data_IF_242844891893
#
_entry.id   IF_242844891893
#
_cell.length_a   1.000
_cell.length_b   1.000
_cell.length_c   1.000
_cell.angle_alpha   90.00
_cell.angle_beta   90.00
_cell.angle_gamma   90.00
#
_symmetry.space_group_name_H-M   'P 1'
#
loop_
_entity.id
_entity.type
_entity.pdbx_description
1 polymer ?
#
# COMPACT_ATOMS: atom_id res chain seq x y z
N UNK A 1 -16.77 -16.92 20.53
CA UNK A 1 -17.52 -16.09 19.35
C UNK A 1 -16.34 -16.45 17.99
N UNK A 2 -16.88 -16.87 16.82
CA UNK A 2 -16.17 -16.76 16.13
C UNK A 2 -15.46 -15.27 15.05
N UNK A 3 -14.70 -15.40 14.94
CA UNK A 3 -14.36 -13.60 14.60
C UNK A 3 -13.39 -14.04 12.88
N UNK A 4 -13.81 -15.28 12.42
CA UNK A 4 -13.34 -15.42 11.28
C UNK A 4 -14.56 -15.44 9.98
N UNK A 5 -13.57 -14.66 8.87
CA UNK A 5 -14.66 -14.21 7.96
C UNK A 5 -13.22 -14.16 6.65
N UNK A 6 -14.26 -14.87 5.38
CA UNK A 6 -13.73 -15.09 4.46
C UNK A 6 -13.40 -14.33 3.46
N UNK A 7 -14.77 -13.19 3.27
CA UNK A 7 -15.49 -11.95 2.12
C UNK A 7 -15.17 -10.74 2.82
N UNK A 8 -15.12 -9.84 2.80
CA UNK A 8 -15.51 -8.63 2.80
C UNK A 8 -16.68 -8.63 3.36
N UNK A 9 -17.82 -9.20 3.29
CA UNK A 9 -19.36 -9.05 3.04
C UNK A 9 -19.50 -10.19 4.79
N UNK A 10 -18.84 -10.74 5.23
CA UNK A 10 -18.63 -11.63 6.10
C UNK A 10 -17.96 -10.69 7.40
N UNK A 11 -16.62 -10.13 6.75
CA UNK A 11 -16.41 -9.04 7.61
C UNK A 11 -17.67 -7.72 8.33
N UNK A 12 -17.97 -7.66 7.25
CA UNK A 12 -19.33 -6.33 7.56
C UNK A 12 -20.46 -6.57 8.43
N UNK A 13 -20.48 -7.82 7.90
CA UNK A 13 -21.48 -8.39 9.16
C UNK A 13 -20.85 -8.95 10.44
N UNK A 14 -20.04 -9.34 10.68
CA UNK A 14 -19.16 -9.26 12.32
C UNK A 14 -18.89 -7.85 12.32
N UNK A 15 -18.88 -7.28 11.70
CA UNK A 15 -18.82 -5.67 12.48
C UNK A 15 -20.17 -5.08 12.91
N UNK A 16 -21.24 -5.11 12.24
CA UNK A 16 -22.06 -4.82 12.56
C UNK A 16 -22.67 -5.66 14.11
N UNK A 17 -22.82 -6.93 13.76
CA UNK A 17 -23.10 -8.03 14.72
C UNK A 17 -22.46 -7.72 15.91
N UNK A 18 -21.23 -7.00 16.35
CA UNK A 18 -20.62 -6.64 17.36
C UNK A 18 -20.08 -5.39 17.73
N UNK A 19 -21.22 -4.81 16.88
CA UNK A 19 -20.76 -3.35 17.08
C UNK A 19 -18.98 -2.74 17.12
N UNK A 20 -18.26 -3.35 16.51
CA UNK A 20 -16.66 -3.35 16.32
C UNK A 20 -16.38 -2.44 14.86
N UNK A 21 -15.44 -2.03 15.20
CA UNK A 21 -14.46 -1.63 13.66
C UNK A 21 -13.95 -2.60 13.25
N UNK A 22 -13.30 -2.22 11.65
CA UNK A 22 -12.39 -3.58 11.28
C UNK A 22 -11.61 -3.91 11.70
N UNK A 23 -10.74 -2.90 12.27
CA UNK A 23 -9.53 -2.89 12.96
C UNK A 23 -9.46 -4.26 14.03
N UNK A 24 -10.97 -3.57 14.86
CA UNK A 24 -10.93 -4.53 16.17
C UNK A 24 -11.13 -6.13 16.06
N UNK A 25 -12.18 -6.26 14.96
CA UNK A 25 -12.64 -7.69 14.20
C UNK A 25 -11.41 -8.51 13.57
N UNK A 26 -10.63 -7.38 12.88
CA UNK A 26 -9.35 -8.36 12.66
C UNK A 26 -8.15 -8.69 13.35
N UNK A 27 -8.04 -7.85 14.73
CA UNK A 27 -7.09 -8.05 16.21
C UNK A 27 -7.86 -9.13 16.94
N UNK A 28 -8.75 -9.48 16.87
CA UNK A 28 -9.72 -10.29 17.61
C UNK A 28 -9.48 -11.35 16.80
N UNK A 29 -9.64 -12.01 15.61
CA UNK A 29 -9.35 -12.97 14.68
C UNK A 29 -7.90 -13.29 14.67
N UNK A 30 -6.89 -12.71 14.70
CA UNK A 30 -5.72 -12.76 14.99
C UNK A 30 -5.08 -13.25 16.13
N UNK A 31 -5.75 -13.27 17.86
CA UNK A 31 -5.70 -13.81 18.76
C UNK A 31 -6.37 -15.18 18.74
N UNK A 32 -7.48 -15.12 17.96
CA UNK A 32 -8.19 -16.47 18.02
C UNK A 32 -7.20 -17.46 17.20
N UNK A 33 -7.32 -16.99 16.28
CA UNK A 33 -6.95 -17.75 15.57
C UNK A 33 -5.13 -18.62 15.39
N UNK A 34 -4.39 -17.71 16.36
CA UNK A 34 -2.97 -17.80 16.56
C UNK A 34 -2.98 -18.27 18.05
N UNK A 35 -3.89 -18.36 18.54
CA UNK A 35 -4.01 -18.69 20.22
C UNK A 35 -3.09 -17.80 20.80
N UNK A 36 -3.00 -16.80 20.34
CA UNK A 36 -2.26 -15.54 20.81
C UNK A 36 -2.69 -14.64 22.01
N UNK A 37 -2.27 -13.94 22.96
CA UNK A 37 -2.70 -13.45 23.90
C UNK A 37 -3.15 -11.79 23.21
N UNK A 38 -3.96 -10.75 23.78
CA UNK A 38 -3.82 -9.34 22.79
C UNK A 38 -2.60 -8.59 23.06
N UNK A 39 -2.11 -8.63 23.72
CA UNK A 39 -0.72 -7.85 24.29
C UNK A 39 0.13 -8.48 23.46
N UNK A 40 0.52 -9.84 23.37
CA UNK A 40 1.77 -9.76 21.95
C UNK A 40 0.92 -9.90 20.58
N UNK A 41 -0.05 -9.67 20.13
CA UNK A 41 -0.28 -9.55 18.72
C UNK A 41 -0.79 -8.11 18.59
N UNK A 42 -0.89 -7.14 19.64
CA UNK A 42 -0.69 -5.64 19.69
C UNK A 42 0.77 -5.35 19.53
N UNK A 43 1.90 -5.77 20.55
CA UNK A 43 3.35 -5.56 20.39
C UNK A 43 3.33 -5.89 18.99
N UNK A 44 3.32 -7.18 18.58
CA UNK A 44 3.77 -7.01 17.06
C UNK A 44 3.34 -6.31 16.04
N UNK A 45 2.25 -5.73 16.10
CA UNK A 45 1.81 -4.92 15.11
C UNK A 45 2.33 -3.92 15.18
N UNK A 46 2.49 -3.36 16.89
CA UNK A 46 3.19 -2.33 17.22
C UNK A 46 4.93 -2.11 16.31
N UNK A 47 5.45 -3.32 17.07
CA UNK A 47 6.87 -3.50 16.33
C UNK A 47 6.82 -3.18 14.44
N UNK A 48 5.88 -3.39 13.81
CA UNK A 48 5.91 -3.53 12.35
C UNK A 48 5.58 -1.97 12.41
N UNK A 49 4.79 -0.68 12.96
CA UNK A 49 4.74 0.43 12.69
C UNK A 49 6.12 1.10 13.32
N UNK A 50 6.89 0.60 14.19
CA UNK A 50 8.37 0.99 14.26
C UNK A 50 9.00 1.19 13.16
N UNK A 51 8.92 -0.41 12.21
CA UNK A 51 9.93 -0.47 10.95
C UNK A 51 9.78 0.32 10.15
N UNK A 52 8.33 0.77 9.92
CA UNK A 52 7.52 1.25 8.91
C UNK A 52 8.11 2.88 9.30
N UNK A 53 8.28 3.30 10.21
CA UNK A 53 8.37 5.02 10.43
C UNK A 53 9.87 5.05 10.48
N UNK A 54 10.80 4.00 10.71
CA UNK A 54 11.90 4.05 10.67
C UNK A 54 12.63 4.05 9.07
N UNK A 55 11.81 2.77 8.22
CA UNK A 55 12.01 2.95 6.87
C UNK A 55 11.66 3.91 6.28
N UNK A 56 10.64 4.61 6.56
CA UNK A 56 10.05 6.02 5.94
C UNK A 56 10.58 7.46 5.99
N UNK A 57 11.53 7.50 7.23
CA UNK A 57 12.04 8.46 7.64
C UNK A 57 13.65 8.42 7.44
N UNK A 58 14.41 7.53 7.55
CA UNK A 58 16.25 7.15 7.57
C UNK A 58 16.88 7.46 6.51
N UNK A 59 16.07 7.42 4.90
CA UNK A 59 16.50 8.29 3.95
C UNK A 59 16.40 10.06 3.79
N UNK A 60 15.61 10.68 4.43
CA UNK A 60 15.40 11.52 4.28
C UNK A 60 16.60 12.31 5.57
N UNK A 61 17.21 11.25 6.62
CA UNK A 61 18.42 11.73 7.44
C UNK A 61 19.41 11.70 6.40
N UNK A 62 20.14 10.56 5.85
CA UNK A 62 21.15 10.22 5.11
C UNK A 62 19.94 9.90 4.05
N UNK A 63 20.21 10.25 2.76
CA UNK A 63 19.99 9.38 1.16
C UNK A 63 20.93 8.02 1.15
N UNK A 64 20.03 7.34 0.72
CA UNK A 64 20.43 5.29 0.21
C UNK A 64 20.65 5.15 -1.20
N UNK A 65 21.30 5.01 -1.64
CA UNK A 65 21.66 4.37 -3.26
C UNK A 65 20.89 2.72 -3.16
N UNK A 66 20.11 2.84 -4.16
CA UNK A 66 19.85 1.30 -4.46
C UNK A 66 20.62 0.27 -4.75
N UNK A 67 20.99 -1.06 -4.99
CA UNK A 67 21.62 -2.17 -5.57
C UNK A 67 21.78 -1.77 -6.93
N UNK A 68 20.63 -1.49 -7.43
CA UNK A 68 20.49 -1.59 -9.07
C UNK A 68 21.22 0.17 -9.76
N UNK A 69 20.89 0.91 -8.79
CA UNK A 69 21.62 1.94 -9.05
C UNK A 69 20.24 3.22 -9.26
N UNK A 70 19.55 2.70 -10.03
CA UNK A 70 18.24 3.13 -10.52
C UNK A 70 17.63 4.48 -9.70
N UNK A 71 17.46 4.61 -8.66
CA UNK A 71 16.99 5.09 -7.64
C UNK A 71 17.88 5.63 -6.20
N UNK A 72 17.63 6.66 -5.83
CA UNK A 72 18.70 6.44 -4.56
C UNK A 72 18.06 8.45 -4.36
N UNK A 73 17.86 9.28 -3.11
CA UNK A 73 17.63 10.39 -2.94
C UNK A 73 16.79 11.17 -3.40
N UNK A 74 15.65 10.69 -3.66
CA UNK A 74 14.54 10.92 -4.82
C UNK A 74 13.37 11.64 -3.44
N UNK A 75 13.62 10.68 -2.69
CA UNK A 75 12.86 11.48 -1.03
C UNK A 75 13.07 12.58 -0.54
N UNK A 76 14.43 12.77 -0.57
CA UNK A 76 15.19 14.10 -0.29
C UNK A 76 14.90 14.84 -0.92
N UNK A 77 15.21 15.06 -2.33
CA UNK A 77 14.74 16.06 -3.14
C UNK A 77 13.14 16.44 -3.43
N UNK A 78 12.24 15.59 -2.63
CA UNK A 78 10.61 15.87 -2.60
C UNK A 78 10.63 16.76 -1.47
N UNK A 79 11.30 16.41 0.05
CA UNK A 79 11.30 17.07 1.15
C UNK A 79 12.11 18.30 0.68
N UNK A 80 12.93 18.85 0.27
CA UNK A 80 13.97 19.62 0.02
C UNK A 80 12.93 20.28 -0.87
N UNK A 81 11.92 20.15 -1.87
CA UNK A 81 10.80 20.70 -2.46
C UNK A 81 9.84 21.17 -1.40
N UNK A 82 9.40 20.51 -0.69
CA UNK A 82 8.49 20.72 0.14
C UNK A 82 9.24 21.93 1.36
N UNK A 83 10.11 22.16 1.92
CA UNK A 83 10.48 22.96 2.52
C UNK A 83 11.15 24.64 2.40
N UNK A 84 10.95 24.37 0.55
CA UNK A 84 10.69 25.45 -0.13
C UNK A 84 9.39 26.31 -0.57
N UNK A 85 8.62 25.83 0.07
CA UNK A 85 7.04 26.07 0.40
C UNK A 85 6.28 25.93 -1.61
N UNK A 86 6.73 25.48 -2.25
CA UNK A 86 6.64 25.54 -3.76
C UNK A 86 5.72 24.13 -4.59
N UNK A 87 5.23 23.30 -3.38
CA UNK A 87 4.57 21.92 -3.22
C UNK A 87 2.84 22.72 -4.10
N UNK A 88 2.55 21.47 -5.03
CA UNK A 88 1.42 21.20 -5.63
C UNK A 88 0.50 20.38 -4.96
N UNK A 89 0.65 19.65 -4.23
CA UNK A 89 -0.29 18.46 -3.65
C UNK A 89 -0.12 18.91 -2.41
N UNK A 90 -0.54 20.08 -1.36
CA UNK A 90 -0.73 20.33 -0.38
C UNK A 90 0.27 19.29 0.57
N UNK A 91 -0.11 19.73 1.93
CA UNK A 91 1.32 19.26 2.94
C UNK A 91 0.88 17.86 3.07
N UNK A 92 -0.24 17.22 3.49
CA UNK A 92 -0.47 15.66 3.65
C UNK A 92 0.18 15.04 2.65
N UNK A 93 -0.57 14.97 1.51
CA UNK A 93 -0.27 14.00 0.13
C UNK A 93 1.49 14.62 -0.34
N UNK A 94 2.11 16.02 0.05
CA UNK A 94 3.18 15.88 -0.26
C UNK A 94 3.94 15.41 0.68
N UNK A 95 4.01 15.36 1.98
CA UNK A 95 4.87 14.22 2.87
C UNK A 95 4.67 12.57 2.58
N UNK A 96 3.00 12.29 2.49
CA UNK A 96 3.13 10.69 2.15
C UNK A 96 3.60 10.30 0.57
N UNK A 97 3.67 11.41 -0.35
CA UNK A 97 4.58 10.33 -1.55
C UNK A 97 5.98 10.88 -1.20
N UNK A 98 6.37 11.66 -0.18
CA UNK A 98 7.94 11.77 0.22
C UNK A 98 8.26 10.16 1.13
N UNK A 99 7.74 10.04 2.37
CA UNK A 99 7.81 8.94 3.11
C UNK A 99 7.43 7.39 2.10
N UNK A 100 6.45 7.19 1.40
CA UNK A 100 6.43 6.50 0.27
C UNK A 100 7.31 5.85 -0.46
N UNK A 101 8.17 7.29 -1.30
CA UNK A 101 9.41 7.02 -2.11
C UNK A 101 10.80 6.39 -0.91
N UNK A 102 10.66 7.08 0.03
CA UNK A 102 11.55 6.41 1.01
C UNK A 102 11.73 4.73 1.25
N UNK A 103 10.70 4.81 1.70
CA UNK A 103 10.28 3.29 2.05
C UNK A 103 11.21 2.52 1.04
N UNK A 104 10.52 2.98 -0.48
CA UNK A 104 11.29 1.98 -1.23
C UNK A 104 12.88 2.59 -1.86
N UNK A 105 13.33 3.20 -1.18
CA UNK A 105 14.82 3.77 -1.51
C UNK A 105 15.44 2.28 -0.38
N UNK A 106 14.96 2.17 0.68
CA UNK A 106 15.18 1.45 2.11
C UNK A 106 15.08 -0.29 1.19
N UNK A 107 13.66 -0.50 0.95
CA UNK A 107 14.01 -1.36 0.42
C UNK A 107 14.87 -2.11 -0.96
N UNK A 108 15.03 -0.91 -2.05
CA UNK A 108 15.75 -1.33 -2.91
C UNK A 108 17.56 -1.34 -2.57
N UNK A 109 17.56 -0.91 -1.41
CA UNK A 109 19.22 -1.04 -0.66
C UNK A 109 19.47 -2.08 -0.05
N UNK A 110 18.33 -3.34 0.48
CA UNK A 110 18.32 -4.68 0.92
C UNK A 110 18.40 -3.99 2.53
N UNK A 111 17.68 -3.03 2.74
CA UNK A 111 17.29 -2.48 4.67
C UNK A 111 15.52 -3.10 4.63
N UNK A 112 15.65 -2.81 5.89
CA UNK A 112 14.76 -3.52 6.88
C UNK A 112 13.71 -2.67 6.60
N UNK A 113 12.26 -3.65 6.10
CA UNK A 113 11.12 -2.77 5.78
C UNK A 113 9.96 -3.92 6.27
N UNK A 114 8.45 -3.64 6.55
CA UNK A 114 7.44 -4.65 6.51
C UNK A 114 6.55 -4.40 5.14
N UNK A 115 6.75 -5.59 4.56
CA UNK A 115 5.58 -5.98 3.34
C UNK A 115 4.40 -5.51 3.60
N UNK A 116 3.74 -4.49 2.59
CA UNK A 116 2.23 -4.12 2.82
C UNK A 116 1.44 -4.23 1.70
N UNK A 117 0.79 -4.80 0.78
CA UNK A 117 1.59 -6.62 1.07
C UNK A 117 2.91 -6.69 0.36
N UNK A 118 3.35 -6.49 -0.16
CA UNK A 118 4.87 -6.86 -0.95
C UNK A 118 5.68 -5.86 -0.95
N UNK A 119 6.81 -6.15 -1.00
CA UNK A 119 8.37 -5.33 -0.72
C UNK A 119 7.85 -4.32 -1.63
N UNK A 120 7.43 -4.87 -2.66
CA UNK A 120 7.26 -3.71 -3.77
C UNK A 120 6.76 -2.90 -4.03
N UNK A 121 5.42 -2.89 -3.07
CA UNK A 121 4.21 -1.97 -2.51
C UNK A 121 4.30 -1.28 -1.07
N UNK A 122 5.81 -1.72 -0.41
CA UNK A 122 5.85 -1.46 1.00
C UNK A 122 5.94 0.39 1.43
N UNK A 123 5.71 1.22 0.58
CA UNK A 123 6.01 2.31 1.20
C UNK A 123 4.46 2.73 1.04
N UNK A 124 3.09 2.47 0.53
CA UNK A 124 2.14 3.33 0.76
C UNK A 124 1.11 3.29 2.05
N UNK A 125 1.29 1.86 2.60
CA UNK A 125 0.68 1.95 4.09
C UNK A 125 1.10 3.32 4.85
N UNK A 126 2.82 2.71 5.16
CA UNK A 126 3.46 3.53 6.44
C UNK A 126 3.51 5.37 5.62
N UNK A 127 3.44 5.18 3.96
CA UNK A 127 3.82 6.55 3.58
C UNK A 127 2.26 7.54 4.36
N UNK A 128 1.18 7.03 4.04
CA UNK A 128 -0.38 7.33 4.24
C UNK A 128 0.05 7.40 5.70
N UNK A 129 0.05 6.24 6.68
CA UNK A 129 -0.36 6.75 7.96
C UNK A 129 1.17 7.63 8.73
N UNK A 130 2.06 7.63 8.16
CA UNK A 130 3.08 8.55 8.76
C UNK A 130 2.89 10.17 8.43
N UNK A 131 2.13 10.24 7.15
CA UNK A 131 1.98 11.86 6.58
C UNK A 131 0.30 12.23 7.60
N UNK A 132 -0.60 10.95 7.76
CA UNK A 132 -2.33 11.43 8.38
C UNK A 132 -1.29 11.32 9.63
N UNK A 133 -0.57 10.90 10.77
CA UNK A 133 -0.17 11.16 12.12
C UNK A 133 0.47 12.27 12.52
N UNK A 134 1.37 12.85 11.47
CA UNK A 134 1.80 14.18 11.83
C UNK A 134 1.32 15.06 11.48
N UNK A 135 0.35 15.20 10.16
CA UNK A 135 -0.64 16.54 9.82
C UNK A 135 -2.12 16.79 10.98
N UNK A 136 -1.95 15.19 11.94
CA UNK A 136 -3.51 15.37 12.75
C UNK A 136 -2.75 14.95 13.56
N UNK A 137 -1.95 15.11 14.35
CA UNK A 137 -1.29 14.78 15.82
C UNK A 137 -2.09 13.43 16.23
N UNK A 138 -2.02 12.38 14.97
CA UNK A 138 -2.33 11.19 15.78
C UNK A 138 -1.56 9.97 16.74
N UNK A 139 -2.35 9.19 17.50
CA UNK A 139 -1.52 8.79 18.37
C UNK A 139 -0.77 7.76 17.90
N UNK A 140 0.39 6.96 18.31
CA UNK A 140 1.02 5.32 17.80
C UNK A 140 0.18 4.78 17.88
N UNK A 141 -0.76 4.23 19.01
CA UNK A 141 -2.03 3.30 19.37
C UNK A 141 -2.98 3.43 18.09
N UNK A 142 -3.72 4.73 17.95
CA UNK A 142 -4.67 5.01 17.04
C UNK A 142 -3.54 4.55 15.48
N UNK A 143 -2.56 4.59 15.05
CA UNK A 143 -2.09 3.83 13.52
C UNK A 143 -1.87 2.38 14.03
N UNK A 144 -1.30 1.68 14.93
CA UNK A 144 -1.36 0.28 15.51
C UNK A 144 -2.89 -0.24 15.36
N UNK A 145 -4.05 0.24 15.42
CA UNK A 145 -5.28 0.13 15.48
C UNK A 145 -5.94 0.05 13.45
N UNK A 146 -5.54 1.16 13.19
CA UNK A 146 -5.78 1.19 11.61
C UNK A 146 -4.85 0.61 10.66
N UNK A 147 -3.52 -0.18 11.04
CA UNK A 147 -2.62 -1.06 10.74
C UNK A 147 -3.51 -2.57 10.48
N UNK A 148 -4.51 -2.45 11.82
CA UNK A 148 -5.27 -3.98 11.90
C UNK A 148 -6.43 -3.96 10.39
N UNK A 149 -7.22 -2.39 10.24
CA UNK A 149 -8.17 -2.68 9.29
C UNK A 149 -7.29 -3.06 8.06
N UNK A 150 -6.27 -1.93 7.91
CA UNK A 150 -5.03 -2.21 6.67
C UNK A 150 -5.03 -3.79 6.45
N UNK A 151 -4.19 -4.50 7.53
CA UNK A 151 -4.16 -6.29 7.90
C UNK A 151 -5.72 -6.85 7.14
N UNK A 152 -6.73 -6.69 7.52
CA UNK A 152 -8.22 -7.07 7.00
C UNK A 152 -8.17 -6.96 5.73
N UNK A 153 -8.19 -5.63 4.66
CA UNK A 153 -7.50 -5.59 3.40
C UNK A 153 -7.00 -7.11 2.79
N UNK A 154 -5.49 -6.87 3.42
CA UNK A 154 -4.35 -7.61 2.95
C UNK A 154 -5.27 -8.77 2.70
N UNK A 155 -5.48 -9.22 4.05
CA UNK A 155 -5.88 -10.82 4.29
C UNK A 155 -7.15 -11.06 3.04
N UNK A 156 -7.59 -10.34 2.94
CA UNK A 156 -9.00 -10.95 2.01
C UNK A 156 -8.39 -10.61 0.37
N UNK A 157 -7.52 -10.01 0.22
CA UNK A 157 -6.81 -10.02 -1.33
C UNK A 157 -5.94 -10.94 -1.71
N UNK A 158 -5.18 -11.50 -0.19
CA UNK A 158 -4.08 -12.92 -0.78
C UNK A 158 -5.32 -13.76 -0.77
N UNK A 159 -6.13 -14.00 0.24
CA UNK A 159 -7.23 -15.22 0.02
C UNK A 159 -7.96 -15.22 -1.23
N UNK A 160 -7.98 -14.41 -1.56
CA UNK A 160 -9.60 -14.41 -2.82
C UNK A 160 -8.93 -14.23 -4.15
N UNK A 161 -7.94 -13.46 -3.95
CA UNK A 161 -7.25 -13.17 -5.58
C UNK A 161 -5.61 -12.97 -5.77
N UNK A 162 -4.90 -12.26 -5.40
CA UNK A 162 -3.56 -12.83 -5.36
C UNK A 162 -2.80 -11.28 -5.00
N UNK A 163 -2.14 -10.83 -4.43
CA UNK A 163 -0.74 -9.72 -4.15
C UNK A 163 0.42 -9.64 -5.05
N UNK A 164 0.84 -10.82 -5.46
CA UNK A 164 1.65 -11.04 -6.76
C UNK A 164 1.85 -10.19 -8.09
N UNK A 165 2.66 -9.15 -8.09
CA UNK A 165 2.92 -8.58 -9.57
C UNK A 165 3.21 -9.76 -10.49
N UNK A 166 3.73 -10.53 -10.66
CA UNK A 166 3.63 -11.87 -12.00
C UNK A 166 2.60 -12.45 -11.74
N UNK A 167 1.34 -12.37 -11.18
CA UNK A 167 0.65 -13.37 -11.47
C UNK A 167 -0.59 -12.61 -12.00
N UNK A 168 -0.89 -10.80 -11.23
CA UNK A 168 -1.99 -10.10 -11.35
C UNK A 168 -1.41 -8.34 -11.85
N UNK A 169 -0.08 -8.31 -12.57
CA UNK A 169 0.27 -6.81 -12.34
C UNK A 169 0.51 -6.11 -11.16
N UNK A 170 0.64 -4.85 -11.54
CA UNK A 170 1.23 -3.96 -10.09
C UNK A 170 -0.61 -3.35 -9.72
N UNK A 171 -1.50 -3.84 -10.33
CA UNK A 171 -3.24 -3.77 -9.97
C UNK A 171 -2.75 -4.61 -8.61
N UNK A 172 -2.01 -6.23 -8.67
CA UNK A 172 -2.25 -6.62 -7.33
C UNK A 172 -1.23 -6.14 -6.33
N UNK A 173 -0.10 -5.64 -6.19
CA UNK A 173 0.47 -5.23 -5.57
C UNK A 173 0.22 -3.55 -4.83
N UNK A 174 0.53 -2.95 -5.87
CA UNK A 174 0.49 -1.00 -5.39
C UNK A 174 -0.98 -0.76 -4.97
N UNK A 175 -2.09 -1.71 -6.01
CA UNK A 175 -3.90 -1.50 -6.09
C UNK A 175 -4.27 -2.03 -4.42
N UNK A 176 -3.55 -3.16 -4.40
CA UNK A 176 -4.02 -3.57 -3.19
C UNK A 176 -3.62 -3.14 -1.73
N UNK A 177 -2.22 -2.25 -2.01
CA UNK A 177 -1.45 -1.44 -0.93
C UNK A 177 -2.16 -0.35 -0.88
N UNK A 178 -2.58 0.38 -1.95
CA UNK A 178 -3.24 1.22 -1.92
C UNK A 178 -4.72 1.41 -1.27
N UNK A 179 -5.63 0.23 -1.14
CA UNK A 179 -6.82 -0.28 -0.65
C UNK A 179 -6.54 -0.33 1.02
N UNK A 180 -5.30 -0.95 1.22
CA UNK A 180 -5.28 -1.10 2.41
C UNK A 180 -4.83 0.15 3.28
N UNK A 181 -4.08 1.34 2.40
CA UNK A 181 -3.66 2.06 2.92
C UNK A 181 -5.45 3.06 3.12
N UNK A 182 -6.03 3.22 1.97
CA UNK A 182 -7.29 3.93 1.89
C UNK A 182 -8.29 3.42 2.80
N UNK A 183 -8.76 2.17 3.15
CA UNK A 183 -9.38 1.93 4.10
C UNK A 183 -9.12 1.74 5.71
N UNK A 184 -7.72 1.69 6.04
CA UNK A 184 -7.28 2.12 7.51
C UNK A 184 -7.15 3.76 7.52
N UNK A 185 -6.93 4.65 6.41
CA UNK A 185 -7.34 6.13 6.71
C UNK A 185 -8.62 6.10 6.81
N UNK A 186 -9.79 5.72 6.15
CA UNK A 186 -11.03 5.96 6.22
C UNK A 186 -11.23 5.87 7.91
N UNK A 187 -10.79 4.36 8.26
CA UNK A 187 -11.39 4.15 9.98
C UNK A 187 -10.95 5.74 10.81
N UNK A 188 -9.37 5.51 10.38
CA UNK A 188 -9.05 6.42 11.05
C UNK A 188 -9.29 8.20 11.50
N UNK A 189 -9.99 8.45 10.32
CA UNK A 189 -10.42 9.55 10.23
C UNK A 189 -12.01 9.46 10.72
N UNK A 190 -12.58 8.27 11.08
CA UNK A 190 -13.72 7.94 12.03
C UNK A 190 -14.75 7.62 10.70
N UNK A 191 -14.94 7.42 9.73
CA UNK A 191 -15.72 6.25 8.95
C UNK A 191 -16.24 5.19 9.82
N UNK A 192 -17.19 4.51 9.12
CA UNK A 192 -17.59 3.31 9.41
C UNK A 192 -17.02 1.70 8.22
N UNK A 193 -17.45 0.75 9.03
CA UNK A 193 -16.65 -0.21 7.98
C UNK A 193 -17.38 -0.37 6.76
N UNK A 194 -18.61 0.03 6.24
CA UNK A 194 -18.91 0.23 4.81
C UNK A 194 -17.55 1.20 4.01
N UNK A 195 -17.70 2.29 4.71
CA UNK A 195 -16.94 3.11 4.03
C UNK A 195 -15.44 2.94 3.83
N UNK A 196 -14.63 2.37 4.92
CA UNK A 196 -13.51 1.31 4.76
C UNK A 196 -13.66 0.61 3.43
N UNK A 197 -14.16 -0.29 3.30
CA UNK A 197 -14.47 -1.23 1.88
C UNK A 197 -14.75 -0.23 1.04
N UNK A 198 -15.99 0.92 0.79
CA UNK A 198 -15.91 1.43 -0.56
C UNK A 198 -14.69 1.80 -0.86
N UNK A 199 -13.57 2.31 0.36
CA UNK A 199 -12.56 2.89 -0.25
C UNK A 199 -11.91 2.57 -0.78
N UNK A 200 -11.64 1.39 -0.12
CA UNK A 200 -10.65 0.05 -0.79
C UNK A 200 -11.45 -0.35 -2.12
N UNK A 201 -12.89 -0.70 -2.47
CA UNK A 201 -13.12 -0.77 -4.27
C UNK A 201 -12.65 0.26 -4.79
N UNK A 202 -13.01 1.66 -4.35
CA UNK A 202 -13.08 2.65 -5.33
C UNK A 202 -11.52 2.49 -5.67
N UNK A 203 -10.27 2.26 -4.67
CA UNK A 203 -8.70 2.41 -5.42
C UNK A 203 -8.33 1.33 -6.25
N UNK A 204 -9.01 -0.05 -5.94
CA UNK A 204 -8.78 -0.95 -7.39
C UNK A 204 -9.47 -0.71 -8.53
N UNK A 205 -10.97 -0.21 -8.19
CA UNK A 205 -11.65 0.62 -9.70
C UNK A 205 -10.67 1.29 -10.66
N UNK A 206 -9.92 2.32 -10.07
CA UNK A 206 -9.14 2.89 -10.01
C UNK A 206 -7.42 2.52 -11.01
N UNK A 207 -6.77 1.81 -10.09
CA UNK A 207 -6.20 1.06 -10.68
C UNK A 207 -6.08 -0.27 -11.44
N UNK A 208 -6.95 -0.50 -11.80
CA UNK A 208 -8.12 -1.55 -12.57
C UNK A 208 -6.76 -1.52 -14.19
N UNK A 209 -6.04 -2.58 -14.07
CA UNK A 209 -4.86 -2.78 -15.78
C UNK A 209 -3.72 -2.28 -15.33
N UNK A 210 -3.25 -2.08 -14.18
CA UNK A 210 -2.02 -1.16 -13.59
C UNK A 210 -0.92 -2.82 -13.94
N UNK A 211 0.16 -2.65 -14.83
CA UNK A 211 0.73 -3.57 -15.56
C UNK A 211 1.91 -3.70 -14.34
N UNK A 212 2.83 -4.69 -14.30
CA UNK A 212 4.42 -5.10 -13.60
C UNK A 212 4.97 -4.97 -14.68
N UNK A 213 5.74 -3.78 -15.08
CA UNK A 213 7.10 -3.79 -16.15
C UNK A 213 8.06 -3.03 -15.15
N UNK A 214 8.94 -3.85 -14.21
CA UNK A 214 10.08 -2.85 -13.35
C UNK A 214 11.34 -2.91 -14.23
N UNK A 215 11.81 -1.92 -14.92
CA UNK A 215 13.21 -1.77 -15.20
C UNK A 215 14.47 -2.94 -14.76
N UNK A 216 14.94 -3.75 -15.60
CA UNK A 216 15.89 -4.28 -15.44
C UNK A 216 15.06 -5.79 -13.96
N UNK A 217 14.17 -5.62 -14.54
CA UNK A 217 13.86 -7.24 -13.31
C UNK A 217 13.72 -6.39 -11.73
N UNK A 218 14.04 -5.11 -11.59
CA UNK A 218 14.49 -4.88 -10.18
C UNK A 218 13.23 -3.60 -9.32
N UNK A 219 13.05 -3.88 -8.08
CA UNK A 219 12.02 -3.34 -7.54
C UNK A 219 12.48 -1.74 -7.61
N UNK A 220 12.82 -0.83 -8.58
CA UNK A 220 13.45 0.38 -8.38
C UNK A 220 11.97 1.23 -8.87
N UNK A 221 12.47 1.29 -10.52
CA UNK A 221 11.94 1.86 -11.24
C UNK A 221 11.05 1.09 -12.17
N UNK A 222 9.69 1.40 -12.51
CA UNK A 222 8.95 2.70 -11.92
C UNK A 222 8.14 1.93 -10.47
N UNK A 223 8.50 1.56 -9.76
CA UNK A 223 8.00 1.08 -8.15
C UNK A 223 8.13 1.96 -7.43
N UNK A 224 8.93 2.64 -7.12
CA UNK A 224 8.97 3.92 -6.61
C UNK A 224 8.24 5.09 -6.88
N UNK A 225 8.02 5.87 -7.92
CA UNK A 225 7.05 6.27 -8.33
C UNK A 225 5.92 5.53 -8.42
N UNK A 226 5.04 4.67 -8.63
CA UNK A 226 4.17 3.94 -8.39
C UNK A 226 3.66 3.73 -6.83
N UNK A 227 4.85 3.69 -6.13
CA UNK A 227 4.21 3.81 -4.49
C UNK A 227 3.86 4.93 -4.71
N UNK A 228 4.45 6.24 -4.67
CA UNK A 228 3.58 7.82 -4.48
C UNK A 228 2.57 7.68 -5.10
N UNK A 229 2.17 7.56 -6.60
CA UNK A 229 1.04 7.30 -6.98
C UNK A 229 -0.20 6.67 -6.56
N UNK A 230 0.23 5.51 -5.85
CA UNK A 230 -0.28 4.70 -5.03
C UNK A 230 -1.19 5.28 -4.23
N UNK A 231 -0.11 6.04 -3.09
CA UNK A 231 -0.68 7.16 -2.08
C UNK A 231 -2.02 7.75 -2.12
N UNK A 232 -1.32 8.82 -2.91
CA UNK A 232 -1.89 9.54 -3.71
C UNK A 232 -3.93 8.74 -4.21
N UNK A 233 -3.55 7.69 -5.13
CA UNK A 233 -4.78 7.24 -5.47
C UNK A 233 -5.87 6.73 -3.97
N UNK A 234 -4.83 6.35 -2.71
CA UNK A 234 -5.41 6.23 -1.16
C UNK A 234 -6.67 7.43 -0.88
N UNK A 235 -5.75 8.46 -0.91
CA UNK A 235 -6.56 9.84 -0.66
C UNK A 235 -7.36 10.14 -1.15
N UNK A 236 -7.83 10.00 -2.55
CA UNK A 236 -8.60 9.99 -3.06
C UNK A 236 -9.78 9.14 -2.85
N UNK A 237 -9.42 7.88 -2.78
CA UNK A 237 -10.60 6.91 -2.50
C UNK A 237 -11.00 7.38 -1.27
N UNK A 238 -10.26 7.15 -0.23
CA UNK A 238 -10.70 7.89 0.58
C UNK A 238 -11.33 8.84 1.70
N UNK A 239 -11.06 10.08 0.96
CA UNK A 239 -11.89 11.62 0.57
C UNK A 239 -13.24 11.27 0.10
N UNK A 240 -13.33 10.29 -1.32
CA UNK A 240 -14.12 9.85 -1.91
C UNK A 240 -15.61 9.42 -0.80
N UNK A 241 -14.81 8.53 0.03
CA UNK A 241 -15.73 7.68 0.97
C UNK A 241 -16.26 8.17 1.81
N UNK A 242 -15.38 9.47 2.96
CA UNK A 242 -15.57 10.07 3.39
C UNK A 242 -16.43 11.17 3.52
N UNK A 243 -16.77 11.60 2.61
CA UNK A 243 -17.86 12.64 1.58
C UNK A 243 -19.15 12.18 1.62
N UNK A 244 -19.07 10.33 1.92
CA UNK A 244 -20.53 10.22 1.80
C UNK A 244 -20.92 9.30 0.45
N UNK A 245 -20.05 9.48 -0.91
CA UNK A 245 -19.94 8.89 -2.05
C UNK A 245 -19.65 7.08 -1.55
N UNK A 246 -20.94 6.72 -2.07
CA UNK A 246 -21.24 4.90 -2.16
C UNK A 246 -20.49 4.01 -3.65
N UNK A 247 -19.63 3.60 -2.78
CA UNK A 247 -19.40 2.48 -4.50
C UNK A 247 -20.54 1.57 -4.65
N UNK A 248 -20.59 1.53 -6.12
CA UNK A 248 -21.16 0.68 -6.58
C UNK A 248 -21.10 -0.98 -6.88
N UNK A 249 -19.66 -1.22 -6.65
CA UNK A 249 -19.15 -2.41 -6.57
C UNK A 249 -18.91 -2.40 -5.60
N UNK A 250 -19.28 -3.75 -4.86
CA UNK A 250 -18.14 -4.38 -3.90
C UNK A 250 -17.15 -4.53 -3.55
N UNK A 251 -16.58 -4.73 -2.46
CA UNK A 251 -15.07 -4.92 -2.31
C UNK A 251 -14.65 -6.29 -3.08
N UNK A 252 -15.50 -7.48 -2.59
CA UNK A 252 -15.06 -8.54 -3.31
C UNK A 252 -15.24 -8.79 -4.24
N UNK A 253 -16.21 -7.99 -4.84
CA UNK A 253 -16.54 -8.33 -6.59
C UNK A 253 -15.11 -7.07 -7.38
N UNK A 254 -14.98 -5.95 -6.77
CA UNK A 254 -13.55 -5.43 -7.64
C UNK A 254 -12.23 -6.76 -7.35
N UNK A 255 -12.28 -7.54 -5.91
CA UNK A 255 -10.78 -8.20 -6.27
C UNK A 255 -11.29 -9.33 -7.32
N UNK A 256 -12.61 -10.40 -7.24
CA UNK A 256 -13.11 -11.06 -8.85
C UNK A 256 -12.15 -9.94 -9.91
N UNK A 257 -12.18 -8.82 -10.33
CA UNK A 257 -12.23 -8.26 -11.11
C UNK A 257 -11.27 -7.90 -11.58
N UNK A 258 -10.44 -7.20 -10.36
CA UNK A 258 -9.02 -7.50 -10.95
C UNK A 258 -8.21 -8.79 -10.86
N UNK A 259 -8.54 -9.59 -9.99
CA UNK A 259 -7.69 -10.76 -10.29
C UNK A 259 -8.47 -11.56 -11.99
N UNK A 260 -8.98 -10.89 -12.66
CA UNK A 260 -9.84 -11.68 -13.85
C UNK A 260 -9.09 -11.01 -15.00
N UNK A 261 -8.75 -9.50 -14.59
CA UNK A 261 -7.75 -8.59 -15.31
C UNK A 261 -6.39 -9.14 -15.74
N UNK A 262 -5.51 -9.47 -14.08
CA UNK A 262 -4.70 -9.45 -14.09
C UNK A 262 -4.26 -10.87 -14.62
N UNK A 263 -5.09 -11.72 -14.80
CA UNK A 263 -5.13 -13.21 -15.61
C UNK A 263 -4.62 -13.28 -16.58
N UNK A 264 -5.39 -11.89 -17.44
CA UNK A 264 -5.50 -11.47 -19.22
C UNK A 264 -4.83 -10.93 -19.30
N UNK A 265 -3.53 -10.25 -18.47
CA UNK A 265 -2.43 -9.46 -19.05
C UNK A 265 -1.68 -10.27 -19.72
N UNK A 266 -0.85 -9.78 -20.58
CA UNK A 266 0.17 -10.66 -21.35
C UNK A 266 1.58 -10.93 -20.31
N UNK A 267 2.52 -12.12 -20.72
CA UNK A 267 3.46 -12.62 -19.62
C UNK A 267 4.33 -11.02 -19.96
N UNK A 268 4.62 -10.68 -20.70
CA UNK A 268 5.48 -8.95 -21.11
C UNK A 268 5.19 -8.13 -20.50
N UNK A 269 3.97 -8.13 -19.44
CA UNK A 269 3.55 -6.91 -18.43
C UNK A 269 3.10 -7.42 -17.03
N UNK A 270 4.14 -8.50 -16.96
CA UNK A 270 3.77 -9.64 -15.32
C UNK A 270 5.17 -9.55 -14.67
N UNK A 271 5.52 -8.17 -14.59
CA UNK A 271 6.89 -8.66 -13.78
C UNK A 271 8.17 -9.08 -14.65
N UNK A 272 8.14 -9.78 -15.50
CA UNK A 272 9.43 -10.47 -16.79
C UNK A 272 9.97 -9.22 -17.22
N UNK A 273 10.12 -7.85 -17.06
CA UNK A 273 10.89 -6.73 -17.77
C UNK A 273 10.99 -6.92 -19.14
N UNK A 274 10.05 -7.77 -19.62
CA UNK A 274 10.05 -7.69 -21.51
C UNK A 274 9.08 -6.97 -21.61
N UNK A 275 8.55 -6.03 -21.41
CA UNK A 275 7.65 -5.23 -21.83
C UNK A 275 7.52 -3.59 -20.74
N UNK A 276 6.52 -2.88 -21.53
CA UNK A 276 5.75 -1.76 -20.67
C UNK A 276 7.12 -0.51 -20.72
N UNK A 277 7.34 0.15 -19.50
CA UNK A 277 8.73 0.43 -18.97
C UNK A 277 9.84 -0.02 -19.14
N UNK A 278 10.16 -1.10 -19.28
CA UNK A 278 11.12 -1.89 -18.76
C UNK A 278 11.75 -2.52 -20.29
N UNK A 279 10.86 -2.13 -21.92
CA UNK A 279 11.13 -2.72 -23.33
C UNK A 279 11.90 -0.82 -23.64
N UNK A 280 11.30 -0.06 -22.97
CA UNK A 280 12.14 1.44 -23.33
C UNK A 280 13.49 1.38 -23.77
N UNK A 281 13.69 1.73 -25.21
CA UNK A 281 15.61 2.46 -24.72
C UNK A 281 15.79 2.66 -23.91
N UNK A 282 15.37 4.12 -23.41
CA UNK A 282 15.97 4.85 -21.92
C UNK A 282 15.82 3.77 -20.81
N UNK A 283 14.59 2.58 -20.74
CA UNK A 283 15.53 1.87 -19.80
C UNK A 283 15.92 0.93 -20.02
N UNK A 284 16.43 -0.11 -21.06
CA UNK A 284 17.61 -0.28 -21.96
C UNK A 284 19.00 -0.14 -21.33
N UNK A 285 19.10 0.99 -21.58
CA UNK A 285 20.01 1.89 -21.81
C UNK A 285 20.96 1.94 -19.64
N UNK A 286 19.41 2.08 -19.31
CA UNK A 286 19.63 2.84 -17.51
C UNK A 286 20.18 1.66 -16.90
N UNK A 287 19.82 0.10 -17.47
CA UNK A 287 19.78 -1.04 -16.75
C UNK A 287 20.74 -1.74 -16.98
N UNK A 288 21.53 -1.43 -18.37
CA UNK A 288 22.89 -2.65 -18.82
C UNK A 288 22.67 -3.20 -19.18
N UNK A 289 21.84 -4.24 -18.87
CA UNK A 289 20.97 -5.64 -19.12
C UNK A 289 20.78 -5.61 -21.03
N UNK A 290 20.86 -4.69 -21.48
CA UNK A 290 20.48 -5.01 -22.75
C UNK A 290 21.66 -4.46 -23.67
N UNK A 291 22.39 -4.75 -23.45
CA UNK A 291 23.64 -4.25 -24.10
C UNK A 291 24.52 -5.35 -24.94
N UNK A 292 23.55 -6.69 -24.58
CA UNK A 292 24.58 -7.92 -25.25
C UNK A 292 23.36 -8.97 -26.08
N UNK A 293 23.24 -7.80 -27.52
CA UNK A 293 22.97 -8.69 -28.91
C UNK A 293 23.18 -7.79 -30.36
#
# INVERSE_FOLDING_TARGET
>A
MNMDFKSAKELLDLCEENQLPISEVMRQRECLLGETPRDAVDHRMAKAWEIMHASATQPLKKPIKSMGGLIGGEAKKLETHYNKKKNICGDVLQKAMTYAMAVLEVNASMGLIVAAPTAGSAGVVPGMMLALQECYRISDQRIVDALFNAGAVGYLAMRNATVAGAVGGCQAEVGIASAMAASAAVELMGGNPQQCLDAASTVLMNMLGLVCDPVGGLVEYPCQNRNAAGVANAFIAAELSLSGIRQLIPFDQMLEAMYAVGKRLPAELRETALGGCAATPAACAACGLCNGN
#
